data_IF_743203847252
#
_entry.id   IF_743203847252
#
_cell.length_a   1.000
_cell.length_b   1.000
_cell.length_c   1.000
_cell.angle_alpha   90.00
_cell.angle_beta   90.00
_cell.angle_gamma   90.00
#
_symmetry.space_group_name_H-M   'P 1'
#
loop_
_entity.id
_entity.type
_entity.pdbx_description
1 polymer ?
#
# COMPACT_ATOMS: atom_id res chain seq x y z
N UNK A 1 -17.43 -1.43 -11.47
CA UNK A 1 -16.45 -1.34 -11.86
C UNK A 1 -14.66 -1.47 -10.75
N UNK A 2 -13.81 -2.67 -10.92
CA UNK A 2 -12.91 -2.81 -10.00
C UNK A 2 -11.71 -1.63 -10.42
N UNK A 3 -11.04 -1.70 -9.68
CA UNK A 3 -9.68 -0.63 -8.83
C UNK A 3 -8.91 -1.54 -8.26
N UNK A 4 -7.85 -1.77 -9.33
CA UNK A 4 -6.49 -2.14 -8.59
C UNK A 4 -5.80 -1.68 -7.77
N UNK A 5 -5.32 -1.62 -6.73
CA UNK A 5 -4.38 -0.49 -5.79
C UNK A 5 -3.63 -1.02 -5.17
N UNK A 6 -2.49 -0.22 -5.01
CA UNK A 6 -0.98 -0.39 -4.02
C UNK A 6 -0.76 0.44 -3.71
N UNK A 7 -0.31 0.45 -2.72
CA UNK A 7 0.53 1.82 -1.83
C UNK A 7 1.58 1.52 -0.86
N UNK A 8 2.31 2.63 -1.48
CA UNK A 8 3.26 2.64 -0.66
C UNK A 8 3.79 3.58 0.69
N UNK A 9 4.53 2.48 1.86
CA UNK A 9 4.59 3.24 3.14
C UNK A 9 5.80 3.41 3.42
N UNK A 10 5.89 4.50 4.74
CA UNK A 10 7.09 5.06 4.99
C UNK A 10 7.03 4.84 6.73
N UNK A 11 7.95 4.67 7.98
CA UNK A 11 7.63 5.34 9.06
C UNK A 11 6.81 6.68 9.59
N UNK A 12 7.16 6.94 10.41
CA UNK A 12 5.96 7.96 11.08
C UNK A 12 7.34 9.08 10.67
N UNK A 13 7.18 10.25 10.16
CA UNK A 13 8.17 11.20 10.01
C UNK A 13 8.17 12.42 11.08
N UNK A 14 6.68 12.24 12.03
CA UNK A 14 6.62 13.17 13.24
C UNK A 14 8.52 13.04 13.32
N UNK A 15 8.89 14.42 14.37
CA UNK A 15 9.66 14.73 14.77
C UNK A 15 10.73 14.11 15.57
N UNK A 16 9.61 13.26 16.76
CA UNK A 16 10.33 12.69 17.83
C UNK A 16 9.62 11.31 17.35
N UNK A 17 9.56 11.10 16.76
CA UNK A 17 9.02 9.80 16.41
C UNK A 17 9.85 8.59 16.86
N UNK A 18 11.53 8.82 15.93
CA UNK A 18 12.52 7.91 16.48
C UNK A 18 12.47 7.82 17.89
N UNK A 19 12.55 8.88 18.42
CA UNK A 19 13.13 9.22 19.99
C UNK A 19 12.20 8.68 20.95
N UNK A 20 10.70 8.75 20.51
CA UNK A 20 10.08 7.60 21.35
C UNK A 20 10.35 6.31 21.51
N UNK A 21 10.03 5.54 20.17
CA UNK A 21 11.08 4.70 19.80
C UNK A 21 11.88 3.92 20.45
N UNK A 22 12.78 4.78 20.77
CA UNK A 22 14.27 4.47 21.25
C UNK A 22 13.67 4.65 23.21
N UNK A 23 13.26 5.47 23.40
CA UNK A 23 12.72 5.49 24.67
C UNK A 23 11.83 4.51 25.17
N UNK A 24 11.25 3.69 24.45
CA UNK A 24 10.44 2.17 24.41
C UNK A 24 10.69 1.33 24.20
N UNK A 25 12.30 1.21 23.91
CA UNK A 25 13.33 -0.24 23.43
C UNK A 25 13.43 -0.76 24.92
N UNK A 26 13.50 -2.04 25.12
CA UNK A 26 14.09 -3.25 26.13
C UNK A 26 15.40 -3.81 25.53
N UNK A 27 16.26 -3.70 26.38
CA UNK A 27 17.49 -4.91 26.55
C UNK A 27 16.59 -6.50 25.60
N UNK A 28 17.62 -6.70 24.71
CA UNK A 28 16.62 -8.71 24.67
C UNK A 28 16.93 -9.77 25.83
N UNK A 29 15.40 -10.02 26.43
CA UNK A 29 15.55 -10.67 27.40
C UNK A 29 16.58 -12.15 27.64
N UNK A 30 17.41 -12.01 27.01
CA UNK A 30 18.44 -12.98 26.74
C UNK A 30 19.68 -12.53 27.89
N UNK A 31 19.97 -11.02 27.57
CA UNK A 31 20.87 -10.52 28.43
C UNK A 31 20.28 -10.44 29.80
N UNK A 32 21.23 -11.07 30.55
CA UNK A 32 20.82 -10.76 32.45
C UNK A 32 21.69 -10.04 33.27
N UNK A 33 22.81 -9.91 32.72
CA UNK A 33 23.88 -9.38 33.57
C UNK A 33 24.09 -8.02 33.43
N UNK A 34 24.08 -6.74 34.39
CA UNK A 34 24.56 -5.58 33.85
C UNK A 34 24.96 -4.97 33.32
N UNK A 35 26.14 -5.51 33.08
CA UNK A 35 27.35 -4.87 31.97
C UNK A 35 27.01 -5.08 30.51
N UNK A 36 25.92 -6.34 30.64
CA UNK A 36 25.89 -6.49 29.02
C UNK A 36 24.41 -5.91 28.70
N UNK A 37 23.73 -5.62 29.78
CA UNK A 37 22.40 -4.82 29.23
C UNK A 37 23.41 -3.00 29.07
N UNK A 38 23.89 -2.89 30.03
CA UNK A 38 25.19 -1.44 29.44
C UNK A 38 25.42 -1.70 28.36
N UNK A 39 26.46 -2.65 28.19
CA UNK A 39 27.26 -2.36 26.95
C UNK A 39 25.97 -2.68 25.81
N UNK A 40 24.75 -3.09 25.73
CA UNK A 40 23.83 -2.78 24.55
C UNK A 40 22.92 -1.07 24.48
N UNK A 41 22.99 -1.20 25.83
CA UNK A 41 22.51 0.44 25.94
C UNK A 41 23.59 1.48 24.72
N UNK A 42 24.97 0.88 24.99
CA UNK A 42 26.06 1.72 24.26
C UNK A 42 26.20 1.49 22.99
N UNK A 43 25.88 0.50 22.40
CA UNK A 43 26.26 0.22 21.12
C UNK A 43 25.46 -0.43 19.81
N UNK A 44 24.21 -0.79 20.64
CA UNK A 44 23.41 -1.36 19.65
C UNK A 44 21.50 -0.47 19.64
N UNK A 45 21.06 -0.32 21.10
CA UNK A 45 19.99 0.40 21.11
C UNK A 45 19.24 1.48 19.77
N UNK A 46 20.65 2.41 19.62
CA UNK A 46 20.29 3.41 18.17
C UNK A 46 20.02 2.83 16.99
N UNK A 47 20.37 1.66 16.70
CA UNK A 47 20.47 0.41 15.63
C UNK A 47 19.04 -0.06 15.66
N UNK A 48 19.07 -0.63 17.08
CA UNK A 48 17.65 -1.10 17.70
C UNK A 48 16.56 -0.28 17.16
N UNK A 49 16.51 0.96 17.96
CA UNK A 49 15.70 2.11 17.41
C UNK A 49 15.43 2.18 15.71
N UNK A 50 16.05 2.73 15.13
CA UNK A 50 16.39 2.45 13.76
C UNK A 50 15.04 1.99 13.34
N UNK A 51 15.93 0.74 13.45
CA UNK A 51 15.20 -0.97 12.65
C UNK A 51 13.76 -0.61 13.44
N UNK A 52 13.41 -0.53 14.26
CA UNK A 52 12.17 -0.46 15.35
C UNK A 52 10.93 0.40 14.47
N UNK A 53 11.56 1.37 14.15
CA UNK A 53 10.92 3.04 13.46
C UNK A 53 10.80 2.75 12.53
N UNK A 54 11.86 1.60 11.17
CA UNK A 54 11.30 1.65 10.01
C UNK A 54 10.33 0.57 9.98
N UNK A 55 10.25 0.01 11.22
CA UNK A 55 9.44 -1.27 11.03
C UNK A 55 8.06 -0.38 11.28
N UNK A 56 8.07 0.93 11.51
CA UNK A 56 6.47 1.26 11.75
C UNK A 56 5.90 1.94 10.28
N UNK A 57 5.95 1.55 9.06
CA UNK A 57 6.00 1.42 7.83
C UNK A 57 4.49 0.53 7.54
N UNK A 58 4.91 -0.95 8.32
CA UNK A 58 3.92 -1.49 8.71
C UNK A 58 2.47 -1.39 9.13
N UNK A 59 2.78 -0.40 9.88
CA UNK A 59 1.50 -0.42 11.31
C UNK A 59 0.73 1.31 10.43
N UNK A 60 -0.01 1.04 9.92
CA UNK A 60 -1.15 2.37 9.83
C UNK A 60 -1.20 3.53 10.93
N UNK A 61 -0.74 2.97 12.42
CA UNK A 61 -1.02 3.89 13.37
C UNK A 61 -0.19 5.23 13.49
N UNK A 62 0.94 4.48 12.93
CA UNK A 62 2.66 5.17 13.12
C UNK A 62 2.99 5.64 11.81
N UNK A 63 2.95 4.90 10.56
CA UNK A 63 3.32 4.64 9.08
C UNK A 63 2.59 5.71 8.41
N UNK A 64 2.88 6.12 7.56
CA UNK A 64 2.36 7.34 6.64
C UNK A 64 2.54 7.05 5.11
N UNK A 65 1.27 6.78 4.29
CA UNK A 65 1.50 6.48 2.68
C UNK A 65 2.34 8.02 2.09
N UNK A 66 2.95 7.36 1.26
CA UNK A 66 4.11 8.40 0.31
C UNK A 66 3.41 8.08 -1.33
N UNK A 67 3.03 7.09 -1.46
CA UNK A 67 2.23 7.21 -2.78
C UNK A 67 1.69 5.65 -3.00
N UNK A 68 0.37 6.18 -3.74
CA UNK A 68 -0.74 5.11 -4.24
C UNK A 68 -1.09 5.54 -5.78
N UNK A 69 -1.39 3.82 -5.87
CA UNK A 69 -1.04 3.56 -7.33
C UNK A 69 -2.70 3.06 -7.70
N UNK A 70 -3.16 3.24 -8.65
CA UNK A 70 -5.21 2.79 -8.88
C UNK A 70 -4.81 2.78 -10.82
N UNK A 71 -5.29 0.99 -10.81
CA UNK A 71 -5.41 0.92 -12.43
C UNK A 71 -6.82 0.10 -12.21
N UNK A 72 -7.88 0.83 -12.91
CA UNK A 72 -9.27 0.50 -13.22
C UNK A 72 -9.43 -0.51 -13.97
N UNK A 73 -10.53 -1.73 -14.20
CA UNK A 73 -10.40 -2.36 -15.49
C UNK A 73 -10.71 -2.10 -16.34
N UNK A 74 -11.44 -0.84 -16.94
CA UNK A 74 -10.97 -0.15 -18.18
C UNK A 74 -9.63 0.23 -18.87
N UNK A 75 -8.86 0.64 -17.52
CA UNK A 75 -7.40 0.41 -18.27
C UNK A 75 -6.96 2.13 -17.83
N UNK A 76 -7.75 2.86 -17.19
CA UNK A 76 -7.25 3.79 -16.44
C UNK A 76 -6.33 3.86 -15.87
N UNK A 77 -5.63 4.73 -15.29
CA UNK A 77 -4.53 4.66 -14.18
C UNK A 77 -4.48 5.92 -13.91
N UNK A 78 -4.06 6.18 -12.33
CA UNK A 78 -3.27 7.15 -12.04
C UNK A 78 -2.08 6.76 -10.70
N UNK A 79 -1.40 7.50 -10.34
CA UNK A 79 -0.55 7.72 -9.26
C UNK A 79 0.00 8.75 -8.87
N UNK A 80 0.37 8.46 -7.75
CA UNK A 80 1.18 10.11 -6.88
C UNK A 80 1.58 9.67 -6.01
N UNK A 81 2.58 10.63 -5.68
CA UNK A 81 3.93 9.92 -4.89
C UNK A 81 4.08 11.84 -3.76
N UNK A 82 3.83 11.38 -3.05
CA UNK A 82 3.95 12.81 -2.46
C UNK A 82 6.06 12.71 -1.94
N UNK A 83 6.51 13.87 -2.11
CA UNK A 83 7.73 13.88 -1.39
C UNK A 83 7.78 14.48 -0.13
N UNK A 84 9.09 14.12 0.60
CA UNK A 84 9.37 14.71 1.82
C UNK A 84 8.98 16.10 2.06
N UNK A 85 8.06 16.25 3.33
CA UNK A 85 7.54 17.25 3.75
C UNK A 85 6.46 17.88 2.79
N UNK A 86 5.54 16.96 1.79
CA UNK A 86 4.30 17.58 1.02
C UNK A 86 3.52 16.40 2.34
N UNK A 87 1.82 16.70 2.08
CA UNK A 87 0.87 16.42 3.00
C UNK A 87 0.07 15.34 2.97
N UNK A 88 0.07 14.06 3.18
CA UNK A 88 -0.60 13.31 2.79
C UNK A 88 -1.81 13.29 3.19
N UNK A 89 -2.55 13.86 3.60
CA UNK A 89 -4.03 14.21 3.38
C UNK A 89 -4.22 14.97 1.74
N UNK A 90 -3.13 15.84 1.57
CA UNK A 90 -3.44 15.99 0.17
C UNK A 90 -3.51 14.74 -0.77
N UNK A 91 -2.25 14.11 -0.66
CA UNK A 91 -2.12 12.54 -1.44
C UNK A 91 -3.72 12.02 -1.46
N UNK A 92 -3.76 11.61 -0.46
CA UNK A 92 -5.12 11.02 -0.11
C UNK A 92 -6.21 11.95 -0.59
N UNK A 93 -6.46 13.16 -0.80
CA UNK A 93 -7.54 13.58 -1.58
C UNK A 93 -7.45 13.72 -2.79
N UNK A 94 -6.53 13.78 -3.22
CA UNK A 94 -6.18 13.31 -4.78
C UNK A 94 -6.41 11.95 -5.19
N UNK A 95 -6.17 11.25 -4.44
CA UNK A 95 -6.16 9.71 -4.64
C UNK A 95 -8.16 9.40 -4.88
N UNK A 96 -8.65 9.91 -3.78
CA UNK A 96 -10.07 10.02 -3.68
C UNK A 96 -10.74 10.32 -4.90
N UNK A 97 -9.99 11.58 -5.34
CA UNK A 97 -11.04 12.43 -6.61
C UNK A 97 -10.40 11.90 -7.94
N UNK A 98 -9.77 11.13 -8.40
CA UNK A 98 -9.03 10.87 -9.08
C UNK A 98 -10.16 9.30 -9.46
N UNK A 99 -10.29 8.33 -8.47
CA UNK A 99 -11.34 7.46 -8.25
C UNK A 99 -12.51 8.23 -8.83
N UNK A 100 -13.45 8.48 -8.48
CA UNK A 100 -14.29 9.58 -8.66
C UNK A 100 -14.22 10.14 -10.63
N UNK A 101 -13.35 10.46 -10.83
CA UNK A 101 -12.80 10.69 -12.29
C UNK A 101 -12.74 9.89 -13.23
N UNK A 102 -12.33 8.72 -12.70
CA UNK A 102 -12.35 7.24 -13.48
C UNK A 102 -13.72 6.95 -13.41
N UNK A 103 -14.57 6.80 -12.37
CA UNK A 103 -15.61 6.62 -12.26
C UNK A 103 -16.95 7.26 -13.10
N UNK A 104 -16.15 8.54 -13.70
CA UNK A 104 -17.12 9.06 -14.61
C UNK A 104 -16.96 8.81 -15.25
N UNK A 105 -15.62 9.14 -15.93
CA UNK A 105 -15.49 8.44 -17.02
C UNK A 105 -16.07 7.25 -17.93
N UNK A 106 -15.95 6.07 -17.27
CA UNK A 106 -16.64 4.98 -17.52
C UNK A 106 -17.80 5.28 -17.61
N UNK A 107 -18.76 5.95 -16.35
CA UNK A 107 -19.88 5.77 -16.62
C UNK A 107 -20.61 6.53 -18.33
N UNK A 108 -19.68 7.51 -18.38
CA UNK A 108 -19.73 8.58 -19.32
C UNK A 108 -19.78 7.07 -21.11
N UNK A 109 -18.80 6.79 -20.85
CA UNK A 109 -18.00 5.33 -21.75
C UNK A 109 -19.52 4.76 -21.82
N UNK A 110 -20.02 3.96 -20.72
CA UNK A 110 -21.06 3.14 -21.05
C UNK A 110 -22.53 3.30 -21.30
N UNK A 111 -22.91 5.09 -20.69
CA UNK A 111 -24.11 5.13 -21.18
C UNK A 111 -24.21 6.72 -21.69
N UNK A 112 -24.29 7.35 -22.42
CA UNK A 112 -24.10 8.50 -22.37
C UNK A 112 -25.95 9.32 -21.76
N UNK A 113 -26.61 8.47 -22.11
CA UNK A 113 -27.87 9.17 -21.28
C UNK A 113 -28.42 8.54 -20.06
N UNK A 114 -27.14 7.67 -19.78
CA UNK A 114 -27.46 7.37 -18.08
C UNK A 114 -26.53 8.09 -17.16
N UNK A 115 -26.42 9.37 -17.38
CA UNK A 115 -25.75 10.22 -16.51
C UNK A 115 -26.23 9.89 -15.11
N UNK A 116 -26.94 9.90 -14.72
CA UNK A 116 -27.85 9.18 -13.17
C UNK A 116 -27.21 7.94 -12.50
N UNK A 117 -26.57 7.37 -13.43
CA UNK A 117 -25.64 5.55 -12.76
C UNK A 117 -23.89 5.47 -12.91
N UNK A 118 -23.60 5.60 -11.71
CA UNK A 118 -22.62 5.35 -11.31
C UNK A 118 -22.44 3.94 -11.24
N UNK A 119 -21.32 3.37 -11.89
CA UNK A 119 -21.00 1.77 -11.47
C UNK A 119 -20.38 1.69 -9.85
N UNK A 120 -20.61 1.04 -9.01
CA UNK A 120 -20.43 0.11 -7.85
C UNK A 120 -19.09 0.11 -8.46
N UNK A 121 -17.87 0.96 -7.30
CA UNK A 121 -16.85 0.04 -7.02
C UNK A 121 -16.18 -0.88 -6.04
N UNK A 122 -15.24 -1.72 -6.26
CA UNK A 122 -15.29 -2.60 -6.08
C UNK A 122 -13.47 -2.93 -6.20
N UNK A 123 -12.45 -2.36 -4.83
CA UNK A 123 -11.36 -2.48 -4.75
C UNK A 123 -10.94 -4.17 -4.34
N UNK A 124 -9.41 -3.78 -5.03
CA UNK A 124 -8.42 -4.86 -5.53
C UNK A 124 -6.91 -5.12 -5.26
N UNK A 125 -6.62 -5.38 -4.07
CA UNK A 125 -5.27 -5.60 -3.81
C UNK A 125 -4.22 -6.80 -3.65
N UNK A 126 -3.38 -7.23 -3.92
CA UNK A 126 -2.28 -8.22 -3.74
C UNK A 126 -2.56 -8.74 -1.89
N UNK A 127 -2.24 -7.73 -1.10
CA UNK A 127 -2.40 -8.20 0.28
C UNK A 127 -3.66 -7.10 0.79
N UNK A 128 -4.43 -7.36 0.42
CA UNK A 128 -5.44 -5.85 0.41
C UNK A 128 -5.92 -5.50 1.85
N UNK A 129 -5.66 -6.02 2.92
CA UNK A 129 -6.08 -6.12 4.11
C UNK A 129 -5.09 -4.86 4.95
N UNK A 130 -3.92 -5.23 4.27
CA UNK A 130 -2.71 -3.53 4.48
C UNK A 130 -3.12 -2.56 3.37
N UNK A 131 -3.47 -2.65 2.21
CA UNK A 131 -3.60 -1.27 1.84
C UNK A 131 -4.77 -0.78 1.76
N UNK A 132 -5.93 -1.45 2.23
CA UNK A 132 -7.61 -0.65 2.27
C UNK A 132 -6.79 -0.72 4.01
N UNK A 133 -6.27 -1.18 4.47
CA UNK A 133 -5.87 -0.67 6.39
C UNK A 133 -5.10 0.36 6.20
N UNK A 134 -4.12 0.45 5.55
CA UNK A 134 -3.57 1.97 5.23
C UNK A 134 -4.51 3.25 4.84
N UNK A 135 -5.64 3.06 3.54
CA UNK A 135 -6.10 4.15 3.48
C UNK A 135 -7.06 4.56 3.97
N UNK A 136 -7.76 3.54 4.75
CA UNK A 136 -8.93 3.57 6.05
C UNK A 136 -8.12 4.27 6.74
N UNK A 137 -7.30 4.20 7.71
CA UNK A 137 -6.32 4.80 8.54
C UNK A 137 -6.29 5.71 8.49
N UNK A 138 -5.72 5.88 7.36
CA UNK A 138 -4.56 6.92 7.24
C UNK A 138 -5.79 8.55 7.04
N UNK A 139 -6.54 8.09 6.36
CA UNK A 139 -7.81 8.95 5.82
C UNK A 139 -8.35 9.70 7.08
N UNK A 140 -8.97 9.01 8.57
CA UNK A 140 -8.89 9.22 9.13
C UNK A 140 -8.20 9.88 10.18
N UNK A 141 -6.81 9.58 10.40
CA UNK A 141 -5.76 10.15 10.90
C UNK A 141 -5.50 11.72 10.50
N UNK A 142 -5.79 11.71 9.06
CA UNK A 142 -5.42 13.21 8.36
C UNK A 142 -6.74 13.43 8.11
N UNK A 143 -7.77 13.31 8.71
CA UNK A 143 -9.24 13.73 8.52
C UNK A 143 -9.67 13.95 7.54
N UNK A 144 -9.46 13.12 6.03
CA UNK A 144 -10.01 13.23 4.86
C UNK A 144 -11.28 12.17 5.14
N UNK A 145 -12.35 12.87 4.43
CA UNK A 145 -13.18 11.84 4.48
C UNK A 145 -13.24 10.16 3.34
N UNK A 146 -13.54 9.74 4.68
CA UNK A 146 -13.41 8.38 3.86
C UNK A 146 -14.22 8.26 2.83
N UNK A 147 -13.98 7.88 1.23
CA UNK A 147 -15.14 7.57 0.79
C UNK A 147 -16.02 6.30 0.61
N UNK A 148 -17.39 5.97 -0.18
CA UNK A 148 -18.05 4.84 0.70
C UNK A 148 -17.32 3.56 0.13
N UNK A 149 -16.86 3.23 -1.05
CA UNK A 149 -16.27 2.40 -1.37
C UNK A 149 -14.91 2.32 -1.30
N UNK A 150 -14.17 2.83 -0.53
CA UNK A 150 -13.48 1.96 0.57
C UNK A 150 -13.77 1.16 2.24
N UNK A 151 -13.19 0.22 1.66
CA UNK A 151 -13.71 -1.10 3.37
C UNK A 151 -13.27 -0.58 4.70
N UNK A 152 -13.82 -1.04 5.06
CA UNK A 152 -13.23 0.00 6.29
C UNK A 152 -13.06 -1.77 7.26
N UNK A 153 -12.37 -1.60 8.53
CA UNK A 153 -12.28 -2.91 9.47
C UNK A 153 -13.06 -4.22 9.44
N UNK A 154 -14.22 -3.93 9.07
CA UNK A 154 -14.85 -4.91 9.20
C UNK A 154 -15.15 -5.47 8.17
N UNK A 155 -14.97 -5.35 6.55
CA UNK A 155 -15.25 -5.83 5.47
C UNK A 155 -14.33 -6.84 5.05
N UNK A 156 -14.94 -7.86 3.93
CA UNK A 156 -14.80 -9.08 4.00
C UNK A 156 -14.08 -9.04 2.65
N UNK A 157 -12.93 -9.71 2.36
CA UNK A 157 -12.57 -10.21 1.21
C UNK A 157 -13.24 -11.30 0.60
N UNK A 158 -13.20 -11.40 -0.84
CA UNK A 158 -14.10 -11.81 -1.55
C UNK A 158 -15.77 -10.79 -1.94
N UNK A 159 -16.29 -10.61 -0.73
CA UNK A 159 -17.23 -9.41 -0.80
C UNK A 159 -17.69 -8.47 -1.22
N UNK A 160 -16.65 -7.74 -0.35
CA UNK A 160 -16.59 -6.38 0.22
C UNK A 160 -15.04 -5.82 -0.79
N UNK A 161 -14.12 -6.65 -1.06
CA UNK A 161 -12.89 -6.35 -1.60
C UNK A 161 -12.53 -7.43 -2.14
N UNK A 162 -11.39 -7.82 -3.46
CA UNK A 162 -10.70 -8.51 -3.27
C UNK A 162 -9.30 -9.00 -3.06
N UNK A 163 -8.59 -9.74 -3.06
CA UNK A 163 -7.06 -10.08 -2.39
C UNK A 163 -6.26 -11.12 -3.74
N UNK A 164 -5.62 -10.88 -4.14
CA UNK A 164 -4.95 -12.34 -5.20
C UNK A 164 -4.07 -12.76 -4.05
N UNK A 165 -3.70 -12.14 -3.28
CA UNK A 165 -3.09 -13.30 -1.88
C UNK A 165 -3.73 -14.09 -1.77
N UNK A 166 -5.16 -13.88 -0.77
CA UNK A 166 -6.24 -14.76 -0.33
C UNK A 166 -6.79 -16.11 -1.52
N UNK A 167 -7.22 -15.04 -2.56
CA UNK A 167 -7.27 -16.24 -4.00
C UNK A 167 -6.53 -17.26 -4.14
N UNK A 168 -5.04 -16.84 -4.07
CA UNK A 168 -4.15 -18.14 -4.37
C UNK A 168 -3.73 -19.06 -2.85
N UNK A 169 -3.50 -18.46 -2.04
CA UNK A 169 -2.94 -19.21 -0.87
C UNK A 169 -4.03 -19.82 0.32
N UNK A 170 -5.16 -19.33 0.14
CA UNK A 170 -6.82 -19.21 1.36
C UNK A 170 -6.17 -18.57 2.68
N UNK A 171 -7.26 -18.49 3.30
CA UNK A 171 -6.83 -18.14 4.60
C UNK A 171 -5.65 -18.75 5.69
N UNK A 172 -4.77 -17.67 5.94
CA UNK A 172 -3.62 -17.74 6.71
C UNK A 172 -2.27 -18.20 6.06
N UNK A 173 -3.00 -18.94 4.80
CA UNK A 173 -1.85 -18.33 3.77
C UNK A 173 -0.55 -17.62 2.79
N UNK A 174 0.28 -17.36 2.40
CA UNK A 174 0.84 -15.81 2.19
C UNK A 174 2.06 -16.49 0.91
N UNK A 175 1.83 -15.76 -0.33
CA UNK A 175 2.64 -15.28 -1.75
C UNK A 175 3.01 -14.16 -1.73
N UNK A 176 4.20 -14.24 -2.32
CA UNK A 176 4.31 -12.61 -2.64
C UNK A 176 3.95 -12.25 -4.05
N UNK A 177 3.93 -11.01 -4.20
CA UNK A 177 3.52 -10.56 -5.91
C UNK A 177 4.30 -11.01 -6.53
N UNK A 178 5.12 -10.57 -6.53
CA UNK A 178 6.39 -11.21 -7.50
C UNK A 178 6.45 -13.11 -7.76
N UNK A 179 6.49 -14.05 -7.06
CA UNK A 179 6.24 -15.04 -7.09
C UNK A 179 4.83 -15.88 -7.53
N UNK A 180 3.51 -15.08 -7.64
CA UNK A 180 2.69 -15.59 -8.05
C UNK A 180 2.48 -15.06 -9.53
N UNK A 181 3.23 -13.45 -9.86
CA UNK A 181 3.51 -13.27 -11.11
C UNK A 181 4.29 -14.48 -11.97
N UNK A 182 5.75 -14.53 -11.73
CA UNK A 182 6.16 -15.65 -12.08
C UNK A 182 5.63 -17.13 -12.23
N UNK A 183 4.80 -17.18 -11.48
CA UNK A 183 4.03 -18.99 -11.54
C UNK A 183 2.91 -18.70 -12.09
N UNK A 184 2.15 -17.61 -12.96
CA UNK A 184 1.20 -17.53 -13.78
C UNK A 184 1.70 -16.35 -14.99
N UNK A 185 2.74 -16.65 -15.22
CA UNK A 185 3.82 -15.91 -16.40
C UNK A 185 3.23 -14.28 -16.79
N UNK A 186 2.74 -13.05 -15.70
CA UNK A 186 2.55 -12.40 -15.44
C UNK A 186 4.29 -12.03 -15.22
N UNK A 187 4.11 -10.29 -16.38
CA UNK A 187 5.22 -9.49 -15.84
C UNK A 187 5.36 -8.82 -14.40
N UNK A 188 6.21 -9.03 -13.86
CA UNK A 188 6.86 -8.99 -12.36
C UNK A 188 7.22 -7.73 -12.36
N UNK A 189 6.58 -6.85 -11.41
CA UNK A 189 6.89 -5.53 -10.78
C UNK A 189 8.46 -5.20 -10.45
N UNK A 190 8.99 -6.15 -9.92
CA UNK A 190 10.66 -6.28 -9.59
C UNK A 190 12.15 -6.42 -10.82
N UNK A 191 11.04 -6.45 -11.90
CA UNK A 191 11.85 -6.24 -13.38
C UNK A 191 12.57 -4.72 -13.50
N UNK A 192 11.78 -3.65 -12.85
CA UNK A 192 12.37 -2.34 -12.65
C UNK A 192 13.32 -2.16 -11.62
N UNK A 193 13.68 -3.25 -11.09
CA UNK A 193 15.09 -3.13 -9.76
C UNK A 193 15.06 -2.42 -8.53
N UNK A 194 13.31 -2.13 -8.64
CA UNK A 194 13.14 -1.66 -6.78
C UNK A 194 12.24 -2.85 -6.00
N UNK A 195 12.51 -2.40 -4.65
CA UNK A 195 11.71 -3.34 -3.91
C UNK A 195 11.12 -2.45 -2.78
N UNK A 196 10.31 -2.96 -2.08
CA UNK A 196 9.30 -1.92 -0.83
C UNK A 196 10.18 -1.73 0.14
N UNK A 197 11.90 -2.49 0.53
CA UNK A 197 12.68 -2.25 1.52
C UNK A 197 13.00 -1.19 0.87
N UNK A 198 13.04 -0.97 -0.21
CA UNK A 198 14.03 0.84 -0.85
C UNK A 198 13.43 2.07 -0.73
N UNK A 199 11.76 1.87 -0.44
CA UNK A 199 10.95 3.12 -0.73
C UNK A 199 11.57 3.56 0.10
N UNK A 200 11.36 3.58 1.43
CA UNK A 200 12.15 5.05 2.26
C UNK A 200 13.61 5.63 2.37
N UNK A 201 13.92 5.29 1.76
CA UNK A 201 15.72 5.62 1.14
C UNK A 201 15.23 6.58 0.02
N UNK A 202 14.66 6.28 -0.96
CA UNK A 202 14.25 6.34 -2.05
C UNK A 202 13.75 7.53 -2.09
N UNK A 203 12.83 7.76 -1.40
CA UNK A 203 11.66 8.44 -0.64
C UNK A 203 12.27 9.78 0.18
N UNK A 204 13.44 9.49 1.14
CA UNK A 204 14.38 10.30 1.30
C UNK A 204 15.21 11.36 0.98
N UNK A 205 15.46 10.50 -0.42
CA UNK A 205 16.67 11.28 -1.30
C UNK A 205 15.78 11.95 -2.05
N UNK A 206 14.46 12.22 -2.43
CA UNK A 206 13.80 12.63 -2.98
C UNK A 206 13.09 11.88 -4.56
N UNK A 207 13.48 10.67 -4.65
CA UNK A 207 13.16 10.06 -5.76
C UNK A 207 11.64 9.41 -6.28
N UNK A 208 10.55 10.61 -6.28
CA UNK A 208 9.35 10.20 -6.34
C UNK A 208 9.28 9.73 -7.60
N UNK A 209 9.66 9.88 -8.51
CA UNK A 209 9.53 9.07 -9.98
C UNK A 209 9.66 7.50 -10.14
N UNK A 210 10.72 7.26 -8.88
CA UNK A 210 11.24 5.82 -9.35
C UNK A 210 9.86 5.19 -8.34
N UNK A 211 9.73 5.97 -7.30
CA UNK A 211 8.73 5.17 -6.29
C UNK A 211 7.10 5.06 -7.25
N UNK A 212 6.77 5.93 -8.06
CA UNK A 212 5.59 6.16 -8.85
C UNK A 212 5.51 5.14 -9.99
N UNK A 213 7.05 5.11 -10.74
CA UNK A 213 6.76 3.94 -11.89
C UNK A 213 6.62 2.49 -11.13
N UNK A 214 8.03 2.22 -9.59
CA UNK A 214 7.50 0.99 -9.26
C UNK A 214 5.96 0.78 -8.23
N UNK A 215 5.47 1.53 -7.75
CA UNK A 215 4.13 1.06 -7.03
C UNK A 215 3.21 1.10 -8.09
N UNK A 216 2.73 2.05 -9.76
CA UNK A 216 1.77 1.76 -10.64
C UNK A 216 2.29 0.16 -11.19
N UNK A 217 3.46 -0.24 -11.32
CA UNK A 217 3.88 -1.53 -11.80
C UNK A 217 3.24 -2.61 -10.81
N UNK A 218 3.32 -2.18 -9.90
CA UNK A 218 2.41 -3.04 -8.73
C UNK A 218 1.18 -2.78 -8.84
N UNK A 219 0.40 -1.90 -8.96
CA UNK A 219 -1.06 -1.98 -9.39
C UNK A 219 -1.10 -2.70 -10.28
N UNK A 220 -0.47 -2.94 -11.77
CA UNK A 220 -0.35 -3.55 -12.43
C UNK A 220 -0.32 -4.92 -12.71
N UNK A 221 0.28 -4.93 -12.03
CA UNK A 221 0.71 -6.34 -11.85
C UNK A 221 -0.57 -7.08 -11.06
N UNK A 222 -1.02 -6.84 -9.95
CA UNK A 222 -2.67 -6.99 -9.82
C UNK A 222 -3.59 -7.05 -10.42
N UNK A 223 -3.83 -6.37 -11.41
CA UNK A 223 -4.98 -6.50 -11.64
C UNK A 223 -5.04 -7.44 -13.35
N UNK A 224 -3.37 -7.52 -14.25
CA UNK A 224 -3.32 -8.99 -14.59
C UNK A 224 -3.34 -10.20 -14.02
N UNK A 225 -2.91 -10.43 -12.70
CA UNK A 225 -3.14 -11.70 -11.76
C UNK A 225 -4.27 -11.63 -11.59
N UNK A 226 -5.40 -10.78 -11.26
CA UNK A 226 -6.67 -10.81 -10.90
C UNK A 226 -7.34 -11.56 -11.62
N UNK A 227 -6.80 -10.89 -13.37
CA UNK A 227 -7.74 -11.47 -14.62
C UNK A 227 -7.32 -13.11 -14.59
N UNK A 228 -6.40 -13.58 -14.62
CA UNK A 228 -5.64 -14.99 -14.83
C UNK A 228 -6.12 -15.78 -13.75
N UNK A 229 -6.54 -15.18 -12.80
CA UNK A 229 -7.23 -15.74 -11.29
C UNK A 229 -8.77 -15.85 -11.56
N UNK A 230 -9.23 -14.92 -12.25
CA UNK A 230 -10.85 -15.12 -12.47
C UNK A 230 -11.13 -15.71 -13.62
N UNK A 231 -10.29 -16.70 -15.15
CA UNK A 231 -10.33 -16.85 -15.84
C UNK A 231 -10.35 -16.18 -16.64
N UNK A 232 -10.42 -14.97 -17.20
CA UNK A 232 -10.18 -14.11 -17.74
C UNK A 232 -9.21 -13.28 -18.72
N UNK A 233 -8.10 -13.71 -18.15
CA UNK A 233 -6.94 -13.53 -19.11
C UNK A 233 -6.54 -14.73 -19.91
N UNK A 234 -7.21 -14.40 -21.32
CA UNK A 234 -6.37 -15.16 -22.41
C UNK A 234 -4.97 -15.04 -22.16
N UNK A 235 -4.90 -16.41 -22.88
CA UNK A 235 -3.00 -16.89 -23.21
C UNK A 235 -3.13 -16.18 -24.48
N UNK A 236 -2.46 -14.56 -24.27
CA UNK A 236 -1.65 -14.41 -25.62
C UNK A 236 -0.54 -14.62 -26.13
#
# INVERSE_FOLDING_TARGET
>A
MKLFIDVETVPSQHPEALAAVRASLKPPGTLKKPESIAAWWANEADSAADEAWRKQSFDATHGELVSIAIVSEDGQQWVDCRAPGESEAGLLGECFAAVERMRQTQAEALAPDARAWLPDLYPVAHNAAFDMGFLWRRAIVNRVAVPAWLPGPMARAGKDYGCTMLLWAGFGGRVSLDSLCNALNVPSPKAGGMDGSQVFDAWLAGDTAAIEHYNLADAQAVAQVWQVLQGTGGAT
#
